data_IF_778483083524
#
_entry.id   IF_778483083524
#
_cell.length_a   1.000
_cell.length_b   1.000
_cell.length_c   1.000
_cell.angle_alpha   90.00
_cell.angle_beta   90.00
_cell.angle_gamma   90.00
#
_symmetry.space_group_name_H-M   'P 1'
#
loop_
_entity.id
_entity.type
_entity.pdbx_description
1 polymer ?
#
# COMPACT_ATOMS: atom_id res chain seq x y z
N UNK A 1 26.70 33.37 3.68
CA UNK A 1 25.38 33.57 2.92
C UNK A 1 25.10 32.03 1.88
N UNK A 2 24.35 31.36 2.92
CA UNK A 2 23.92 29.80 2.25
C UNK A 2 23.47 30.05 0.32
N UNK A 3 23.86 29.33 -0.58
CA UNK A 3 23.55 29.28 -1.49
C UNK A 3 22.05 29.01 -2.10
N UNK A 4 21.52 29.82 -2.90
CA UNK A 4 20.03 28.72 -3.35
C UNK A 4 20.17 27.24 -3.54
N UNK A 5 21.06 26.75 -3.87
CA UNK A 5 21.03 25.02 -3.88
C UNK A 5 20.48 24.34 -2.08
N UNK A 6 21.12 24.87 -1.50
CA UNK A 6 21.29 24.74 -0.19
C UNK A 6 19.69 24.10 0.39
N UNK A 7 18.68 25.12 -0.22
CA UNK A 7 17.63 24.86 0.31
C UNK A 7 17.10 23.66 -0.57
N UNK A 8 17.60 23.15 -1.58
CA UNK A 8 16.94 21.61 -2.49
C UNK A 8 17.88 20.46 -2.10
N UNK A 9 18.94 20.55 -1.14
CA UNK A 9 19.56 19.61 -0.59
C UNK A 9 19.07 18.71 0.15
N UNK A 10 18.23 19.55 1.23
CA UNK A 10 16.73 18.01 1.89
C UNK A 10 16.31 17.69 0.84
N UNK A 11 15.53 18.04 0.29
CA UNK A 11 14.03 17.61 -0.59
C UNK A 11 15.03 16.14 -1.83
N UNK A 12 16.46 16.34 -2.14
CA UNK A 12 17.01 15.60 -3.25
C UNK A 12 16.88 14.39 -2.01
N UNK A 13 17.98 14.37 -1.02
CA UNK A 13 17.89 13.33 0.14
C UNK A 13 17.00 12.76 -0.05
N UNK A 14 16.06 13.25 0.58
CA UNK A 14 14.52 12.75 0.98
C UNK A 14 14.18 12.13 -0.20
N UNK A 15 13.76 12.52 -1.35
CA UNK A 15 13.66 11.65 -2.91
C UNK A 15 14.38 10.40 -2.73
N UNK A 16 15.99 10.49 -3.04
CA UNK A 16 16.55 9.28 -2.89
C UNK A 16 16.88 8.26 -1.68
N UNK A 17 16.54 8.95 -0.46
CA UNK A 17 15.68 7.66 0.48
C UNK A 17 14.38 7.01 0.27
N UNK A 18 13.58 7.51 -0.29
CA UNK A 18 12.43 6.84 -0.59
C UNK A 18 11.99 6.76 -2.07
N UNK A 19 12.85 6.85 -2.90
CA UNK A 19 13.22 5.90 -4.50
C UNK A 19 13.06 4.36 -4.06
N UNK A 20 12.41 3.76 -4.94
CA UNK A 20 12.52 2.06 -4.84
C UNK A 20 14.10 2.12 -5.27
N UNK A 21 14.62 1.30 -4.71
CA UNK A 21 15.65 0.53 -5.87
C UNK A 21 15.40 -0.37 -6.71
N UNK A 22 16.21 -0.43 -7.97
CA UNK A 22 15.56 -1.24 -8.82
C UNK A 22 15.66 -2.85 -8.81
N UNK A 23 17.46 -3.49 -8.23
CA UNK A 23 17.33 -4.25 -7.95
C UNK A 23 17.14 -5.38 -6.90
N UNK A 24 16.59 -4.71 -5.68
CA UNK A 24 15.96 -4.84 -4.44
C UNK A 24 14.64 -4.95 -4.57
N UNK A 25 13.97 -3.82 -5.45
CA UNK A 25 12.62 -3.82 -5.30
C UNK A 25 11.69 -2.40 -3.48
N UNK A 26 13.08 -2.70 -2.44
CA UNK A 26 12.75 -2.10 -1.67
C UNK A 26 13.61 -0.73 -1.55
N UNK A 27 13.34 0.34 -0.52
CA UNK A 27 13.33 1.93 -0.78
C UNK A 27 14.40 1.62 0.29
N UNK A 28 15.83 2.74 0.03
CA UNK A 28 17.15 2.54 0.95
C UNK A 28 16.25 2.64 2.68
N UNK A 29 15.23 3.82 2.75
CA UNK A 29 14.67 4.33 3.77
C UNK A 29 14.51 2.98 4.53
N UNK A 30 13.35 1.56 3.71
CA UNK A 30 12.73 0.45 4.34
C UNK A 30 13.99 -0.43 4.84
N UNK A 31 15.34 -0.33 4.45
CA UNK A 31 16.37 -1.11 4.44
C UNK A 31 17.05 -0.70 5.80
N UNK A 32 16.61 0.16 6.15
CA UNK A 32 17.27 1.09 7.44
C UNK A 32 16.93 0.71 8.41
N UNK A 33 15.57 1.11 8.59
CA UNK A 33 14.74 1.31 9.33
C UNK A 33 13.29 0.26 9.97
N UNK A 34 13.38 -0.64 9.06
CA UNK A 34 12.69 -2.15 8.60
C UNK A 34 11.22 -1.41 8.43
N UNK A 35 10.85 0.14 8.21
CA UNK A 35 9.51 0.55 8.02
C UNK A 35 9.45 1.43 7.08
N UNK A 36 8.13 1.06 6.35
CA UNK A 36 7.89 2.20 5.20
C UNK A 36 7.72 2.97 5.27
N UNK A 37 8.28 3.90 4.27
CA UNK A 37 8.30 5.53 4.14
C UNK A 37 6.41 5.88 4.35
N UNK A 38 6.03 6.54 5.01
CA UNK A 38 5.17 7.48 5.02
C UNK A 38 5.33 8.85 4.94
N UNK A 39 5.33 9.05 3.16
CA UNK A 39 5.30 10.83 2.71
C UNK A 39 3.85 11.15 2.70
N UNK A 40 3.56 12.46 3.47
CA UNK A 40 2.51 13.42 3.29
C UNK A 40 2.44 13.37 2.01
N UNK A 41 0.62 12.99 1.62
CA UNK A 41 0.27 12.45 0.24
C UNK A 41 0.35 10.97 -0.35
N UNK A 42 0.96 10.26 0.47
CA UNK A 42 0.87 8.98 0.10
C UNK A 42 -0.15 7.96 1.00
N UNK A 43 -0.87 8.78 2.38
CA UNK A 43 -2.18 8.11 2.25
C UNK A 43 -3.42 7.70 1.27
N UNK A 44 -3.41 6.51 1.68
CA UNK A 44 -3.72 5.77 0.75
C UNK A 44 -5.45 6.55 -0.07
N UNK A 45 -5.31 6.29 -0.86
CA UNK A 45 -6.58 7.11 -1.96
C UNK A 45 -7.83 6.66 -1.71
N UNK A 46 -8.42 7.47 -1.01
CA UNK A 46 -9.61 7.44 -0.17
C UNK A 46 -10.35 6.09 -0.90
N UNK A 47 -10.41 6.49 -2.31
CA UNK A 47 -11.62 5.83 -2.76
C UNK A 47 -11.05 4.00 -2.87
N UNK A 48 -9.33 3.95 -3.21
CA UNK A 48 -8.96 2.83 -3.53
C UNK A 48 -9.47 1.91 -1.82
N UNK A 49 -9.42 2.48 -0.98
CA UNK A 49 -10.28 1.85 0.13
C UNK A 49 -11.43 1.19 0.21
N UNK A 50 -11.76 2.35 -0.08
CA UNK A 50 -13.31 1.75 -0.44
C UNK A 50 -13.82 0.59 -1.32
N UNK A 51 -12.81 0.78 -2.51
CA UNK A 51 -13.12 -0.14 -3.70
C UNK A 51 -12.56 -1.69 -2.93
N UNK A 52 -11.40 -1.59 -2.06
CA UNK A 52 -10.86 -2.70 -1.27
C UNK A 52 -12.06 -3.30 -0.54
N UNK A 53 -12.44 -2.95 0.38
CA UNK A 53 -13.48 -2.80 1.40
C UNK A 53 -14.62 -3.84 0.74
N UNK A 54 -15.26 -2.65 -0.71
CA UNK A 54 -16.56 -3.34 -1.40
C UNK A 54 -16.23 -5.07 -1.62
N UNK A 55 -14.34 -5.10 -2.56
CA UNK A 55 -14.01 -6.31 -2.83
C UNK A 55 -14.47 -7.45 -2.21
N UNK A 56 -13.67 -7.09 -0.63
CA UNK A 56 -13.86 -8.01 0.28
C UNK A 56 -15.47 -8.51 0.71
N UNK A 57 -16.31 -6.89 1.04
CA UNK A 57 -17.76 -7.88 1.30
C UNK A 57 -18.34 -8.50 0.21
N UNK A 58 -18.31 -8.51 -1.00
CA UNK A 58 -18.39 -9.21 -2.38
C UNK A 58 -17.77 -10.85 -2.09
N UNK A 59 -16.04 -10.83 -1.86
CA UNK A 59 -16.04 -12.35 -1.54
C UNK A 59 -16.67 -12.58 -0.46
N UNK A 60 -16.93 -12.30 0.93
CA UNK A 60 -17.65 -13.12 1.41
C UNK A 60 -19.08 -13.56 1.28
N UNK A 61 -19.69 -12.76 0.60
CA UNK A 61 -20.77 -12.90 -0.06
C UNK A 61 -20.82 -14.22 -0.70
N UNK A 62 -20.04 -14.17 -1.73
CA UNK A 62 -19.61 -15.27 -2.64
C UNK A 62 -19.40 -17.15 -1.73
N UNK A 63 -18.16 -16.50 -1.00
CA UNK A 63 -18.13 -17.65 0.15
C UNK A 63 -19.65 -18.34 1.00
N UNK A 64 -19.92 -17.44 1.91
CA UNK A 64 -21.11 -18.03 2.19
C UNK A 64 -22.34 -18.32 1.41
N UNK A 65 -22.65 -17.76 -0.01
CA UNK A 65 -23.36 -18.69 -0.95
C UNK A 65 -22.74 -19.97 -1.39
N UNK A 66 -21.82 -19.84 -1.21
CA UNK A 66 -20.87 -21.58 -1.74
C UNK A 66 -21.18 -21.94 -0.52
N UNK A 67 -20.96 -22.06 0.72
CA UNK A 67 -21.53 -23.10 1.75
C UNK A 67 -22.68 -23.32 1.47
N UNK A 68 -23.72 -22.21 1.66
CA UNK A 68 -25.31 -22.62 1.78
C UNK A 68 -25.94 -23.77 0.56
N UNK A 69 -24.95 -23.48 -0.93
CA UNK A 69 -25.04 -24.35 -1.81
C UNK A 69 -25.08 -25.62 -1.27
N UNK A 70 -23.73 -25.73 -0.74
CA UNK A 70 -23.22 -27.15 -0.22
C UNK A 70 -24.10 -27.84 0.32
N UNK A 71 -24.79 -27.11 1.56
CA UNK A 71 -25.56 -27.79 3.01
C UNK A 71 -26.53 -28.44 1.75
N UNK A 72 -27.30 -27.47 0.91
CA UNK A 72 -28.08 -27.31 0.52
C UNK A 72 -28.42 -29.04 -0.64
N UNK A 73 -27.30 -29.43 -1.24
CA UNK A 73 -27.13 -30.58 -1.51
C UNK A 73 -26.71 -31.89 -0.92
N UNK A 74 -25.63 -31.38 0.05
CA UNK A 74 -25.93 -32.93 1.04
C UNK A 74 -26.47 -33.11 2.11
N UNK A 75 -28.12 -32.22 1.84
CA UNK A 75 -29.04 -32.55 2.82
C UNK A 75 -30.71 -33.75 1.90
N UNK A 76 -29.76 -33.49 0.65
CA UNK A 76 -30.76 -33.96 -0.53
C UNK A 76 -30.39 -35.15 -0.76
#
# INVERSE_FOLDING_TARGET
MASSNDKYVDHALLACRTQQYYATGETPFYMIYGVGVKLPGNEQVPIINHLVQQRDIVHQRLDSNAIMMKIYYDHR
#
